data_IF_877022083104
#
_entry.id   IF_877022083104
#
_cell.length_a   1.000
_cell.length_b   1.000
_cell.length_c   1.000
_cell.angle_alpha   90.00
_cell.angle_beta   90.00
_cell.angle_gamma   90.00
#
_symmetry.space_group_name_H-M   'P 1'
#
loop_
_entity.id
_entity.type
_entity.pdbx_description
1 polymer ?
#
# COMPACT_ATOMS: atom_id res chain seq x y z
N UNK A 1 33.60 28.67 43.86
CA UNK A 1 33.70 27.16 43.22
C UNK A 1 32.46 27.44 41.76
N UNK A 2 33.22 27.62 40.98
CA UNK A 2 33.25 27.59 39.44
C UNK A 2 32.76 26.82 38.79
N UNK A 3 31.35 26.60 38.05
CA UNK A 3 30.57 25.91 37.43
C UNK A 3 30.24 26.66 35.81
N UNK A 4 31.34 26.59 34.81
CA UNK A 4 31.34 26.56 33.44
C UNK A 4 31.00 25.61 33.46
N UNK A 5 29.69 26.18 32.51
CA UNK A 5 29.65 25.75 30.77
C UNK A 5 29.30 23.86 30.91
N UNK A 6 28.17 23.34 31.00
CA UNK A 6 27.69 22.11 29.89
C UNK A 6 26.89 23.04 28.78
N UNK A 7 27.99 23.12 27.57
CA UNK A 7 27.18 23.31 26.22
C UNK A 7 25.87 22.27 25.99
N UNK A 8 25.02 22.44 25.70
CA UNK A 8 24.23 22.04 24.80
C UNK A 8 24.41 22.07 23.71
N UNK A 9 24.82 21.15 22.78
CA UNK A 9 25.03 20.81 21.72
C UNK A 9 23.43 20.54 21.18
N UNK A 10 22.93 21.61 20.17
CA UNK A 10 21.49 21.29 19.46
C UNK A 10 21.67 19.62 18.65
N UNK A 11 21.10 18.74 18.88
CA UNK A 11 21.06 17.50 17.88
C UNK A 11 19.83 18.62 16.98
N UNK A 12 20.62 18.80 16.04
CA UNK A 12 19.91 19.10 14.51
C UNK A 12 19.21 17.27 14.37
N UNK A 13 17.87 17.12 14.26
CA UNK A 13 17.02 16.24 14.20
C UNK A 13 16.55 16.37 12.64
N UNK A 14 16.92 16.11 11.30
CA UNK A 14 16.60 16.60 10.36
C UNK A 14 15.14 16.24 10.18
N UNK A 15 14.05 16.99 10.46
CA UNK A 15 12.70 16.69 9.82
C UNK A 15 12.97 16.65 8.05
N UNK A 16 12.64 15.06 7.70
CA UNK A 16 12.16 15.02 6.53
C UNK A 16 11.19 15.28 6.47
N UNK A 17 10.34 16.26 4.62
CA UNK A 17 9.79 16.96 3.90
C UNK A 17 8.53 15.72 4.70
N UNK A 18 7.41 16.15 4.48
CA UNK A 18 6.28 15.55 4.61
C UNK A 18 6.34 14.25 3.89
N UNK A 19 6.28 14.56 2.70
CA UNK A 19 6.18 13.83 0.96
C UNK A 19 7.27 12.91 1.05
N UNK A 20 8.07 13.08 1.86
CA UNK A 20 9.39 11.54 2.08
C UNK A 20 9.37 11.08 3.18
N UNK A 21 8.26 10.54 3.84
CA UNK A 21 7.71 10.40 5.18
C UNK A 21 6.61 9.19 4.50
N UNK A 22 6.90 8.30 5.49
CA UNK A 22 5.37 6.85 5.21
C UNK A 22 4.38 7.65 5.03
N UNK A 23 3.88 8.73 5.87
CA UNK A 23 2.62 9.21 6.07
C UNK A 23 2.71 10.02 5.01
N UNK A 24 3.69 10.71 3.91
CA UNK A 24 3.20 11.22 2.87
C UNK A 24 3.10 10.01 1.79
N UNK A 25 3.65 8.68 2.05
CA UNK A 25 3.62 8.40 0.44
C UNK A 25 1.85 8.18 0.50
N UNK A 26 1.00 7.28 1.76
CA UNK A 26 0.02 7.40 2.34
C UNK A 26 -0.63 8.19 1.55
N UNK A 27 -0.54 9.81 2.39
CA UNK A 27 -1.49 11.04 1.61
C UNK A 27 -1.02 11.39 -0.04
N UNK A 28 -0.21 10.85 -0.41
CA UNK A 28 -0.12 11.04 -1.95
C UNK A 28 -1.00 9.93 -2.63
N UNK A 29 -0.79 9.11 -1.90
CA UNK A 29 -1.72 7.71 -3.12
C UNK A 29 -2.80 7.63 -2.57
N UNK A 30 -3.92 8.43 -1.97
CA UNK A 30 -5.06 8.39 -1.36
C UNK A 30 -5.56 9.97 -1.67
N UNK A 31 -4.71 10.80 -1.84
CA UNK A 31 -5.12 12.24 -2.95
C UNK A 31 -6.39 11.77 -4.14
N UNK A 32 -5.35 11.14 -5.04
CA UNK A 32 -6.18 11.38 -6.27
C UNK A 32 -7.21 10.40 -6.33
N UNK A 33 -7.33 9.10 -5.48
CA UNK A 33 -7.92 8.38 -4.64
C UNK A 33 -9.74 9.23 -4.29
N UNK A 34 -9.72 9.70 -3.53
CA UNK A 34 -10.46 10.65 -3.07
C UNK A 34 -11.03 11.83 -4.04
N UNK A 35 -10.29 11.88 -5.07
CA UNK A 35 -10.92 13.22 -5.90
C UNK A 35 -12.13 11.55 -7.20
N UNK A 36 -11.38 10.30 -7.26
CA UNK A 36 -11.96 9.32 -8.02
C UNK A 36 -11.05 9.34 -9.14
N UNK A 37 -10.35 10.06 -9.05
CA UNK A 37 -9.12 9.97 -10.13
C UNK A 37 -8.58 8.76 -10.46
N UNK A 38 -7.85 8.65 -11.11
CA UNK A 38 -7.15 7.13 -11.57
C UNK A 38 -5.81 7.53 -11.27
N UNK A 39 -4.97 6.58 -10.35
CA UNK A 39 -3.56 6.55 -10.27
C UNK A 39 -3.28 5.35 -10.52
N UNK A 40 -1.75 5.62 -11.08
CA UNK A 40 -0.74 4.55 -11.09
C UNK A 40 -0.26 3.88 -9.84
N UNK A 41 -0.98 3.29 -9.03
CA UNK A 41 -0.49 3.12 -8.03
C UNK A 41 0.82 1.93 -7.65
N UNK A 42 1.17 1.25 -9.03
CA UNK A 42 2.25 0.45 -8.96
C UNK A 42 3.31 1.26 -8.90
N UNK A 43 3.38 2.49 -9.16
CA UNK A 43 5.21 3.31 -9.35
C UNK A 43 4.91 3.24 -7.50
N UNK A 44 4.44 3.36 -6.60
CA UNK A 44 4.67 3.59 -5.60
C UNK A 44 4.91 1.92 -4.51
N UNK A 45 4.74 0.33 -5.72
CA UNK A 45 5.24 -0.43 -4.96
C UNK A 45 6.80 -0.65 -4.67
N UNK A 46 7.35 -1.83 -3.35
CA UNK A 46 8.32 -1.69 -3.62
C UNK A 46 9.14 -2.89 -4.70
N UNK A 47 9.99 -2.99 -5.12
CA UNK A 47 10.41 -4.27 -5.83
C UNK A 47 9.86 -5.68 -5.51
N UNK A 48 9.64 -6.04 -4.82
CA UNK A 48 9.39 -7.50 -4.25
C UNK A 48 7.84 -7.64 -4.30
N UNK A 49 7.02 -6.58 -4.02
CA UNK A 49 5.70 -6.37 -4.94
C UNK A 49 5.34 -6.17 -5.99
N UNK A 50 6.05 -5.16 -7.09
CA UNK A 50 6.43 -4.79 -8.14
C UNK A 50 6.73 -6.43 -9.02
N UNK A 51 7.38 -7.63 -8.78
CA UNK A 51 7.58 -8.47 -9.39
C UNK A 51 6.66 -9.24 -9.10
N UNK A 52 5.78 -9.50 -7.67
CA UNK A 52 4.47 -10.46 -7.80
C UNK A 52 3.45 -9.75 -8.74
N UNK A 53 3.28 -8.29 -8.81
CA UNK A 53 2.34 -8.12 -9.97
C UNK A 53 2.38 -8.33 -11.14
N UNK A 54 4.29 -8.17 -11.76
CA UNK A 54 4.42 -8.85 -12.89
C UNK A 54 4.42 -10.25 -12.95
N UNK A 55 4.78 -11.07 -12.11
CA UNK A 55 4.41 -12.36 -12.22
C UNK A 55 3.14 -12.95 -12.65
N UNK A 56 2.04 -12.12 -11.79
CA UNK A 56 0.33 -12.03 -12.07
C UNK A 56 0.03 -11.61 -13.11
N UNK A 57 0.62 -10.78 -14.00
CA UNK A 57 0.16 -10.50 -15.12
C UNK A 57 0.54 -11.52 -16.53
N UNK A 58 1.96 -12.35 -15.87
CA UNK A 58 2.25 -12.74 -16.97
C UNK A 58 1.63 -14.47 -16.97
N UNK A 59 1.34 -14.90 -15.72
CA UNK A 59 0.26 -15.73 -15.87
C UNK A 59 -0.80 -15.87 -16.06
N UNK A 60 -1.21 -14.56 -16.37
CA UNK A 60 -2.33 -14.11 -16.96
C UNK A 60 -2.51 -13.81 -18.29
N UNK A 61 -1.25 -13.85 -18.80
CA UNK A 61 -0.94 -13.23 -20.38
C UNK A 61 -2.13 -14.41 -21.21
N UNK A 62 -2.27 -14.05 -22.25
CA UNK A 62 -3.15 -15.38 -23.48
C UNK A 62 -2.03 -15.38 -24.61
N UNK A 63 -2.68 -16.64 -25.02
CA UNK A 63 -2.06 -17.32 -26.28
C UNK A 63 -2.78 -16.66 -27.44
N UNK A 64 -1.97 -16.61 -28.45
CA UNK A 64 -2.49 -15.98 -30.02
C UNK A 64 -3.87 -16.09 -29.97
N UNK A 65 -4.74 -17.18 -29.41
CA UNK A 65 -6.30 -17.57 -29.93
C UNK A 65 -6.92 -17.07 -28.46
N UNK A 66 -6.43 -16.57 -27.65
CA UNK A 66 -6.95 -15.51 -26.46
C UNK A 66 -7.00 -16.58 -25.31
N UNK A 67 -6.69 -17.50 -25.46
CA UNK A 67 -6.61 -18.54 -24.17
C UNK A 67 -5.64 -18.37 -23.08
N UNK A 68 -5.74 -17.80 -21.55
CA UNK A 68 -5.06 -17.40 -20.57
C UNK A 68 -3.71 -18.93 -20.60
N UNK A 69 -2.56 -18.40 -20.60
CA UNK A 69 -1.16 -19.41 -20.39
C UNK A 69 -1.27 -20.34 -19.39
N UNK A 70 -2.04 -19.40 -17.99
CA UNK A 70 -2.10 -20.44 -17.02
C UNK A 70 -3.63 -20.34 -15.93
N UNK A 71 -4.66 -20.96 -16.53
CA UNK A 71 -6.26 -20.63 -16.40
C UNK A 71 -6.56 -20.88 -14.70
N UNK A 72 -5.28 -21.47 -14.18
CA UNK A 72 -5.46 -21.29 -12.49
C UNK A 72 -4.88 -20.31 -11.93
N UNK A 73 -3.93 -19.42 -12.51
CA UNK A 73 -3.43 -17.94 -11.93
C UNK A 73 -4.58 -17.12 -11.36
N UNK A 74 -4.69 -16.61 -10.44
CA UNK A 74 -5.70 -15.55 -9.94
C UNK A 74 -5.93 -14.09 -10.96
N UNK A 75 -6.93 -14.10 -11.51
CA UNK A 75 -7.21 -12.82 -12.23
C UNK A 75 -8.03 -11.99 -11.03
N UNK A 76 -7.34 -10.66 -11.19
CA UNK A 76 -7.81 -9.64 -10.32
C UNK A 76 -8.25 -8.45 -11.02
N UNK A 77 -8.26 -8.80 -12.50
CA UNK A 77 -8.86 -7.17 -13.53
C UNK A 77 -8.35 -5.79 -13.17
N UNK A 78 -9.23 -5.02 -12.78
CA UNK A 78 -9.19 -3.26 -12.30
C UNK A 78 -9.15 -3.60 -10.82
N UNK A 79 -8.94 -4.57 -9.93
CA UNK A 79 -8.75 -4.49 -8.61
C UNK A 79 -7.69 -3.47 -8.06
N UNK A 80 -7.87 -2.52 -7.42
CA UNK A 80 -7.47 -1.38 -6.48
C UNK A 80 -7.60 -1.52 -4.46
N UNK A 81 -6.04 -2.59 -4.23
CA UNK A 81 -6.10 -3.24 -3.11
C UNK A 81 -5.89 -1.90 -1.90
N UNK A 82 -6.00 -0.63 -2.13
CA UNK A 82 -6.61 0.85 -1.46
C UNK A 82 -7.49 1.04 -0.97
N UNK A 83 -8.57 0.74 -2.01
CA UNK A 83 -10.27 0.98 -1.94
C UNK A 83 -10.82 -0.05 -1.80
N UNK A 84 -10.52 -1.38 -1.56
CA UNK A 84 -10.64 -2.74 -1.58
C UNK A 84 -11.85 -3.37 -2.69
N UNK A 85 -11.59 -2.87 -3.50
CA UNK A 85 -12.51 -3.01 -4.94
C UNK A 85 -11.87 -2.02 -6.31
N UNK A 86 -12.67 -1.97 -7.62
CA UNK A 86 -12.42 -1.64 -8.54
C UNK A 86 -12.57 -0.21 -8.76
N UNK A 87 -13.78 0.72 -8.18
CA UNK A 87 -14.17 1.76 -8.04
C UNK A 87 -14.79 2.36 -6.83
N UNK A 88 -14.36 3.09 -6.43
CA UNK A 88 -15.30 3.70 -5.19
C UNK A 88 -15.50 5.06 -4.70
N UNK A 89 -16.33 5.32 -3.73
CA UNK A 89 -16.50 6.79 -3.35
C UNK A 89 -15.53 6.48 -1.45
N UNK A 90 -14.38 7.30 -1.21
CA UNK A 90 -13.91 6.93 0.00
C UNK A 90 -14.43 8.13 1.09
N UNK A 91 -15.33 7.65 2.20
CA UNK A 91 -16.13 8.52 2.80
C UNK A 91 -15.11 8.16 4.11
N UNK A 92 -15.25 9.28 5.10
CA UNK A 92 -14.61 9.20 6.47
C UNK A 92 -13.47 8.80 6.60
N UNK A 93 -12.05 9.01 5.54
CA UNK A 93 -11.07 8.57 5.25
C UNK A 93 -10.44 9.13 6.60
N UNK A 94 -9.52 7.83 7.37
CA UNK A 94 -8.36 8.10 8.55
C UNK A 94 -7.56 7.12 8.38
N UNK A 95 -6.25 7.71 8.74
CA UNK A 95 -5.03 7.71 8.71
C UNK A 95 -4.16 7.18 10.12
N UNK A 96 -4.18 6.15 10.48
CA UNK A 96 -2.94 6.54 11.66
C UNK A 96 -1.53 6.87 11.56
N UNK A 97 -1.22 7.30 12.39
CA UNK A 97 0.59 7.18 12.37
C UNK A 97 1.34 5.97 12.26
N UNK A 98 1.89 6.57 11.15
CA UNK A 98 3.11 5.31 10.73
C UNK A 98 3.86 4.72 12.01
N UNK A 99 3.78 3.81 12.28
CA UNK A 99 4.71 2.91 13.09
C UNK A 99 5.88 2.28 12.62
N UNK A 100 7.06 3.28 12.80
CA UNK A 100 8.70 3.25 11.99
C UNK A 100 9.63 2.49 12.75
N UNK A 101 9.73 1.36 12.15
CA UNK A 101 11.08 0.60 12.71
C UNK A 101 12.24 -0.29 11.69
N UNK A 102 13.20 0.28 11.77
CA UNK A 102 14.66 -0.28 11.43
C UNK A 102 14.60 -0.28 9.98
N UNK A 103 14.17 1.19 9.25
CA UNK A 103 13.53 0.94 7.92
C UNK A 103 12.64 0.36 7.26
N UNK A 104 11.68 0.08 7.84
CA UNK A 104 9.94 -0.46 7.60
C UNK A 104 9.35 0.38 8.39
N UNK A 105 7.85 0.80 8.32
CA UNK A 105 6.73 1.18 8.38
C UNK A 105 5.88 0.02 8.33
N UNK A 106 4.54 0.79 9.08
CA UNK A 106 3.38 0.20 8.87
C UNK A 106 2.39 1.16 9.65
N UNK A 107 0.82 1.71 8.96
CA UNK A 107 -0.15 2.42 9.05
C UNK A 107 -1.25 1.82 8.71
N UNK A 108 -2.35 2.21 9.89
CA UNK A 108 -3.73 1.83 9.24
C UNK A 108 -4.46 2.67 8.68
N UNK A 109 -5.35 2.30 7.73
CA UNK A 109 -6.03 3.24 6.36
C UNK A 109 -7.50 3.08 7.00
N UNK A 110 -8.64 3.67 7.57
CA UNK A 110 -9.73 3.39 7.47
C UNK A 110 -10.96 3.95 6.70
N UNK A 111 -11.70 3.96 6.22
CA UNK A 111 -12.87 4.44 5.49
C UNK A 111 -14.38 4.11 5.07
N UNK A 112 -14.77 4.12 5.10
CA UNK A 112 -16.55 3.95 4.16
C UNK A 112 -16.20 3.68 2.28
N UNK A 113 -16.61 2.70 2.11
CA UNK A 113 -16.74 2.37 0.98
C UNK A 113 -18.34 1.76 0.17
N UNK A 114 -18.73 2.51 -0.28
CA UNK A 114 -20.16 1.88 -0.53
C UNK A 114 -21.03 1.41 0.46
N UNK A 115 -20.89 2.18 1.37
CA UNK A 115 -21.56 1.60 2.84
C UNK A 115 -20.98 0.76 3.79
N UNK A 116 -19.97 -0.07 3.22
CA UNK A 116 -19.24 -0.85 3.88
C UNK A 116 -17.99 -0.20 4.44
N UNK A 117 -17.36 -0.36 6.23
CA UNK A 117 -16.67 0.24 6.23
C UNK A 117 -15.56 -0.46 6.25
N UNK A 118 -14.30 -0.54 6.00
CA UNK A 118 -13.15 -0.93 5.58
C UNK A 118 -11.97 -0.49 6.91
N UNK A 119 -11.20 -1.62 6.37
CA UNK A 119 -10.06 -1.46 7.76
C UNK A 119 -8.59 -2.19 6.86
N UNK A 120 -7.89 -1.27 6.08
CA UNK A 120 -6.84 -1.43 5.54
C UNK A 120 -5.47 -1.69 6.40
N UNK A 121 -4.47 -2.43 6.18
CA UNK A 121 -3.41 -2.17 6.82
C UNK A 121 -2.45 -2.11 5.76
N UNK A 122 -1.23 -0.94 5.88
CA UNK A 122 -0.18 -0.84 4.72
C UNK A 122 1.02 -1.29 5.13
N UNK A 123 1.76 -1.50 4.63
CA UNK A 123 3.43 -1.74 5.06
C UNK A 123 3.94 -1.37 4.37
N UNK A 124 5.22 -0.81 4.67
CA UNK A 124 5.84 -0.08 4.00
C UNK A 124 7.66 0.05 4.02
N UNK A 125 8.48 -0.38 3.19
CA UNK A 125 9.72 -0.30 3.38
C UNK A 125 10.29 0.66 2.80
N UNK A 126 11.70 1.31 3.36
CA UNK A 126 12.39 2.25 2.98
C UNK A 126 13.34 1.04 1.75
N UNK A 127 13.48 1.69 0.54
CA UNK A 127 13.89 1.13 -0.40
C UNK A 127 14.51 2.80 -1.12
N UNK A 128 16.12 2.70 -1.44
CA UNK A 128 16.95 3.73 -1.77
C UNK A 128 16.73 5.76 -1.33
N UNK A 129 16.61 5.27 0.12
CA UNK A 129 16.16 6.75 0.31
C UNK A 129 14.34 7.39 0.49
N UNK A 130 13.80 6.23 -0.73
CA UNK A 130 12.41 6.58 -0.35
C UNK A 130 11.66 5.72 0.22
N UNK A 131 10.06 5.99 0.69
CA UNK A 131 9.57 5.07 1.05
C UNK A 131 8.44 4.22 0.27
N UNK A 132 8.16 2.92 0.02
CA UNK A 132 7.60 2.04 -0.99
C UNK A 132 6.52 1.47 -0.30
N UNK A 133 5.69 1.16 -0.60
CA UNK A 133 4.67 0.02 -0.24
C UNK A 133 5.07 -1.25 -0.10
N UNK A 134 4.76 -2.19 0.59
CA UNK A 134 5.53 -3.13 0.53
C UNK A 134 4.45 -4.57 0.25
N UNK A 135 3.22 -4.03 0.94
CA UNK A 135 1.80 -5.00 1.07
C UNK A 135 0.84 -3.92 1.62
N UNK A 136 -0.59 -4.67 1.12
CA UNK A 136 -1.77 -4.14 1.50
C UNK A 136 -2.54 -5.29 2.11
N UNK A 137 -2.96 -5.02 3.30
CA UNK A 137 -3.96 -5.98 3.85
C UNK A 137 -5.08 -5.47 4.06
N UNK A 138 -6.31 -6.24 3.71
CA UNK A 138 -7.85 -6.02 4.35
C UNK A 138 -8.03 -7.03 5.79
N UNK A 139 -7.93 -6.17 6.79
CA UNK A 139 -8.08 -7.03 8.21
C UNK A 139 -9.50 -6.38 9.46
N UNK A 140 -10.17 -5.50 8.77
CA UNK A 140 -11.40 -5.07 9.14
C UNK A 140 -12.54 -6.26 9.01
N UNK A 141 -13.70 -5.18 8.71
CA UNK A 141 -14.60 -6.45 8.83
C UNK A 141 -14.93 -7.08 7.18
N UNK A 142 -15.52 -7.86 6.88
CA UNK A 142 -15.36 -8.55 5.95
C UNK A 142 -14.29 -9.76 5.26
N UNK A 143 -14.37 -9.82 4.25
CA UNK A 143 -13.06 -10.58 3.25
C UNK A 143 -11.44 -9.92 3.50
N UNK A 144 -10.88 -10.91 4.67
CA UNK A 144 -9.32 -10.66 4.90
C UNK A 144 -8.89 -11.46 3.82
N UNK A 145 -7.65 -10.50 3.67
CA UNK A 145 -6.59 -10.63 2.16
C UNK A 145 -5.22 -9.70 2.57
N UNK A 146 -4.50 -10.80 1.99
CA UNK A 146 -3.36 -9.71 1.99
C UNK A 146 -2.80 -10.16 0.49
N UNK A 147 -2.46 -8.46 -0.17
CA UNK A 147 -2.64 -8.37 -1.72
C UNK A 147 -1.07 -8.88 -2.65
N UNK A 148 -0.12 -8.83 -1.66
CA UNK A 148 0.98 -10.18 -2.05
C UNK A 148 0.15 -11.96 -2.54
N UNK A 149 -0.79 -12.10 -1.67
CA UNK A 149 -1.31 -13.54 -1.57
C UNK A 149 -2.30 -13.43 -2.91
N UNK A 150 -3.29 -12.49 -2.65
CA UNK A 150 -3.97 -12.44 -3.68
C UNK A 150 -3.08 -12.71 -5.17
N UNK A 151 -2.28 -11.82 -5.56
CA UNK A 151 -1.36 -12.20 -6.94
C UNK A 151 -1.00 -13.04 -6.99
N UNK A 152 -0.85 -14.32 -6.45
CA UNK A 152 -0.10 -15.86 -6.01
C UNK A 152 -1.41 -17.06 -6.07
N UNK A 153 -2.35 -16.56 -5.20
CA UNK A 153 -3.76 -17.49 -4.71
C UNK A 153 -4.73 -16.88 -4.97
N UNK A 154 -6.16 -17.69 -5.49
CA UNK A 154 -7.40 -17.37 -5.08
C UNK A 154 -7.38 -17.86 -4.13
N UNK A 155 -7.96 -17.44 -2.58
CA UNK A 155 -8.04 -17.98 -1.32
C UNK A 155 -9.98 -17.84 -1.60
N UNK A 156 -10.20 -17.39 -2.35
CA UNK A 156 -12.20 -17.23 -2.31
C UNK A 156 -12.52 -18.61 -3.18
N UNK A 157 -11.95 -18.95 -4.16
CA UNK A 157 -12.20 -20.23 -5.07
C UNK A 157 -13.75 -19.36 -6.16
N UNK A 158 -13.11 -17.89 -6.40
CA UNK A 158 -13.98 -17.51 -7.24
C UNK A 158 -14.10 -17.69 -9.16
N UNK A 159 -12.99 -18.80 -9.25
CA UNK A 159 -12.63 -19.05 -10.68
C UNK A 159 -13.71 -20.06 -11.41
#
# INVERSE_FOLDING_TARGET
>A
MDWTLFGLVPMIFGSAPVADTPRGLIEEIYKPLVAGEHEDIEKHFSPHLQSLVVANLQANAVDGKGTRIDPAAPDFGAFNPFINGETGTLENLAVSEPVIQDGTAVAMVSFTNASKPTVLTISMVQDEGAWKIDDVASVGAGEKWLYSWLLQYDPFGQQ
#
